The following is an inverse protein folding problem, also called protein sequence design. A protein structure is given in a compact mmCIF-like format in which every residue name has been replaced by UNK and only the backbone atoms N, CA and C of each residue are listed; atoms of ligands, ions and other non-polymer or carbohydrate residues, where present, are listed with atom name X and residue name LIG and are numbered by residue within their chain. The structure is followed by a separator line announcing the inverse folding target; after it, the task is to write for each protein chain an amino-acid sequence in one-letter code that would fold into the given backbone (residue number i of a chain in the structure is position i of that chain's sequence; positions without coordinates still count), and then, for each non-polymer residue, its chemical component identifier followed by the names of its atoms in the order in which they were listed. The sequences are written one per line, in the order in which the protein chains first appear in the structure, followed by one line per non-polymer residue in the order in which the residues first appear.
data_IF_729244656863
#
_entry.id   IF_729244656863
#
_cell.length_a   1.000
_cell.length_b   1.000
_cell.length_c   1.000
_cell.angle_alpha   90.00
_cell.angle_beta   90.00
_cell.angle_gamma   90.00
#
_symmetry.space_group_name_H-M   'P 1'
#
loop_
_entity.id
_entity.type
_entity.pdbx_description
1 polymer ?
#
# COMPACT_ATOMS: atom_id res chain seq x y z
N UNK A 1 -0.85 9.06 14.76
CA UNK A 1 0.05 7.79 14.23
C UNK A 1 -0.38 6.80 12.98
N UNK A 2 0.60 6.36 12.35
CA UNK A 2 -0.45 5.08 11.35
C UNK A 2 -0.30 4.17 12.27
N UNK A 3 0.31 3.61 13.23
CA UNK A 3 0.32 2.66 14.24
C UNK A 3 -0.95 2.93 15.12
N UNK A 4 -1.83 4.05 15.71
CA UNK A 4 -2.57 3.84 16.66
C UNK A 4 -3.86 3.91 15.16
N UNK A 5 -3.63 4.26 14.36
CA UNK A 5 -4.58 4.05 13.01
C UNK A 5 -5.19 2.55 12.89
N UNK A 6 -3.49 1.73 12.75
CA UNK A 6 -3.78 0.25 11.88
C UNK A 6 -4.79 -0.32 13.64
N UNK A 7 -3.89 0.43 14.58
CA UNK A 7 -5.19 -0.53 15.90
C UNK A 7 -6.08 0.34 16.03
N UNK A 8 -6.71 1.17 15.55
CA UNK A 8 -8.28 1.65 15.83
C UNK A 8 -8.80 0.87 14.50
N UNK A 9 -8.52 0.81 13.39
CA UNK A 9 -8.98 -0.41 12.11
C UNK A 9 -9.13 -1.43 12.42
N UNK A 10 -8.61 -1.73 12.82
CA UNK A 10 -8.33 -3.55 13.78
C UNK A 10 -9.40 -3.18 14.55
N UNK A 11 -9.58 -2.63 15.71
CA UNK A 11 -10.27 -2.78 16.91
C UNK A 11 -12.01 -2.49 16.70
N UNK A 12 -11.90 -2.07 15.78
CA UNK A 12 -13.59 -1.28 14.80
C UNK A 12 -13.34 -3.03 14.09
N UNK A 13 -13.06 -3.74 13.81
CA UNK A 13 -13.10 -5.02 12.68
C UNK A 13 -13.24 -4.55 11.32
N UNK A 14 -12.61 -3.34 10.66
CA UNK A 14 -12.29 -2.62 9.25
C UNK A 14 -11.14 -4.02 8.68
N UNK A 15 -10.18 -3.97 9.59
CA UNK A 15 -9.21 -5.04 9.18
C UNK A 15 -9.02 -5.53 10.18
N UNK A 16 -9.05 -7.17 9.55
CA UNK A 16 -8.47 -8.58 10.57
C UNK A 16 -6.96 -8.23 11.01
N UNK A 17 -6.75 -9.47 11.73
CA UNK A 17 -5.33 -9.99 12.67
C UNK A 17 -4.03 -9.79 11.28
N UNK A 18 -4.24 -10.68 10.48
CA UNK A 18 -3.68 -10.83 8.77
C UNK A 18 -3.47 -9.91 8.44
N UNK A 19 -4.30 -8.64 7.78
CA UNK A 19 -4.45 -7.53 7.31
C UNK A 19 -3.38 -6.38 8.22
N UNK A 20 -3.87 -6.71 9.74
CA UNK A 20 -2.58 -5.93 10.73
C UNK A 20 -1.39 -6.04 10.54
N UNK A 21 -1.14 -6.95 10.28
CA UNK A 21 0.44 -7.89 10.31
C UNK A 21 0.90 -7.73 9.09
N UNK A 22 0.10 -7.99 8.32
CA UNK A 22 0.88 -7.43 7.01
C UNK A 22 1.51 -5.97 6.99
N UNK A 23 0.07 -5.34 7.00
CA UNK A 23 0.75 -3.51 7.47
C UNK A 23 1.79 -3.38 8.20
N UNK A 24 1.98 -3.71 9.34
CA UNK A 24 3.08 -3.75 10.02
C UNK A 24 4.03 -4.21 9.51
N UNK A 25 4.28 -5.27 8.83
CA UNK A 25 5.29 -5.70 8.11
C UNK A 25 6.00 -4.94 6.97
N UNK A 26 4.67 -4.59 6.21
CA UNK A 26 5.53 -3.84 5.31
C UNK A 26 5.95 -2.72 5.81
N UNK A 27 5.42 -1.88 6.66
CA UNK A 27 5.67 -0.24 7.34
C UNK A 27 7.64 -0.84 7.92
N UNK A 28 7.58 -1.93 8.59
CA UNK A 28 8.69 -2.04 8.95
C UNK A 28 10.02 -2.47 7.61
N UNK A 29 9.65 -2.98 6.62
CA UNK A 29 10.04 -3.09 5.50
C UNK A 29 10.08 -1.52 5.01
N UNK A 30 9.34 -0.61 4.35
CA UNK A 30 9.95 0.59 4.09
C UNK A 30 11.10 1.36 5.17
N UNK A 31 10.98 0.90 5.95
CA UNK A 31 11.81 1.81 7.18
C UNK A 31 12.99 1.09 7.47
N UNK A 32 13.29 -0.31 7.22
CA UNK A 32 14.36 -0.94 7.19
C UNK A 32 14.97 -0.53 6.20
N UNK A 33 14.66 -0.42 4.90
CA UNK A 33 14.92 0.07 3.68
C UNK A 33 15.64 1.49 2.88
N UNK A 34 15.66 2.20 4.31
CA UNK A 34 15.24 3.78 4.04
C UNK A 34 14.57 4.10 3.29
N UNK A 35 13.07 3.85 2.77
CA UNK A 35 12.72 4.30 2.01
C UNK A 35 11.96 5.32 2.61
N UNK A 36 11.74 5.40 3.57
CA UNK A 36 11.21 6.32 4.51
C UNK A 36 11.71 6.47 5.83
N UNK A 37 11.45 8.27 6.27
CA UNK A 37 12.61 8.54 7.36
C UNK A 37 11.68 7.91 8.50
N UNK A 38 10.34 7.94 8.67
CA UNK A 38 9.86 7.69 9.52
C UNK A 38 8.18 7.35 9.46
N UNK A 39 8.00 6.98 9.75
CA UNK A 39 6.41 6.50 9.91
C UNK A 39 5.29 7.37 8.90
N UNK A 40 5.25 8.58 9.34
CA UNK A 40 4.24 9.64 8.96
C UNK A 40 4.21 9.57 7.75
N UNK A 41 5.59 9.38 6.93
CA UNK A 41 5.56 9.35 5.51
C UNK A 41 5.01 7.76 4.84
N UNK A 42 4.87 7.13 5.26
CA UNK A 42 4.06 6.01 5.05
C UNK A 42 2.32 5.93 5.21
N UNK A 43 2.16 7.14 5.97
CA UNK A 43 1.03 6.60 7.01
C UNK A 43 0.06 6.49 5.53
N UNK A 44 -0.52 7.41 4.18
CA UNK A 44 -1.25 7.43 3.10
C UNK A 44 -1.15 5.77 2.64
N UNK A 45 0.21 5.43 2.16
CA UNK A 45 0.57 3.95 1.31
C UNK A 45 -0.20 2.88 2.64
N UNK A 46 0.30 2.88 3.66
CA UNK A 46 0.11 1.95 4.59
C UNK A 46 -1.15 1.48 5.19
N UNK A 47 -1.85 3.24 4.85
CA UNK A 47 -3.29 2.85 5.28
C UNK A 47 -4.22 1.80 3.81
N UNK A 48 -3.80 2.71 3.20
CA UNK A 48 -4.49 1.86 1.34
C UNK A 48 -3.82 0.29 1.28
N UNK A 49 -2.99 -0.02 1.35
CA UNK A 49 -2.29 -1.11 1.87
C UNK A 49 -3.56 -2.10 2.68
N UNK A 50 -3.29 -1.47 3.88
CA UNK A 50 -4.18 -2.12 4.84
C UNK A 50 -6.14 -2.45 4.29
N UNK A 51 -6.75 -1.35 3.71
CA UNK A 51 -7.71 -1.45 3.26
C UNK A 51 -7.68 -2.52 1.97
N UNK A 52 -6.85 -2.43 1.14
CA UNK A 52 -6.85 -3.40 -0.15
C UNK A 52 -6.89 -4.63 0.46
N UNK A 53 -6.00 -5.06 1.51
CA UNK A 53 -6.01 -6.25 1.49
C UNK A 53 -7.17 -6.71 2.31
N UNK A 54 -7.87 -5.81 3.25
CA UNK A 54 -9.41 -6.33 3.78
C UNK A 54 -10.13 -6.44 3.00
N UNK A 55 -10.48 -5.97 1.88
CA UNK A 55 -11.18 -6.10 0.73
C UNK A 55 -11.27 -7.44 0.34
N UNK A 56 -9.71 -8.01 -0.02
CA UNK A 56 -9.77 -9.26 -0.52
C UNK A 56 -10.66 -10.35 0.03
N UNK A 57 -11.05 -10.01 1.12
CA UNK A 57 -11.70 -10.99 1.98
C UNK A 57 -13.79 -10.55 2.10
N UNK A 58 -14.16 -9.76 0.71
CA UNK A 58 -14.96 -8.98 0.95
C UNK A 58 -15.72 -9.69 -0.88
N UNK A 59 -16.90 -9.25 -1.58
CA UNK A 59 -17.17 -9.10 -3.06
C UNK A 59 -17.08 -7.85 -3.58
N UNK A 60 -16.11 -6.99 -2.95
CA UNK A 60 -15.80 -5.29 -3.40
C UNK A 60 -15.00 -5.77 -4.29
N UNK A 61 -15.65 -4.92 -6.17
CA UNK A 61 -14.93 -4.77 -6.80
C UNK A 61 -14.77 -2.89 -6.79
N UNK A 62 -13.40 -3.06 -7.00
CA UNK A 62 -13.05 -1.61 -7.16
C UNK A 62 -12.17 -1.24 -8.93
N UNK A 63 -12.86 -0.27 -9.39
CA UNK A 63 -12.57 0.26 -10.51
C UNK A 63 -10.92 0.91 -10.36
N UNK A 64 -10.13 0.85 -11.15
CA UNK A 64 -9.06 0.89 -11.30
C UNK A 64 -8.62 2.67 -11.45
N UNK A 65 -7.05 3.05 -11.09
CA UNK A 65 -6.86 4.27 -11.82
C UNK A 65 -7.77 5.01 -12.94
N UNK A 66 -7.52 5.98 -12.81
CA UNK A 66 -8.02 6.35 -14.33
C UNK A 66 -6.62 6.68 -15.15
N UNK A 67 -6.68 6.49 -16.62
CA UNK A 67 -5.99 6.65 -17.21
C UNK A 67 -4.48 7.75 -17.57
N UNK A 68 -5.44 8.64 -17.38
CA UNK A 68 -4.72 9.95 -17.34
C UNK A 68 -4.03 10.02 -15.89
N UNK A 69 -3.96 9.37 -14.87
CA UNK A 69 -3.54 9.56 -13.58
C UNK A 69 -2.09 8.20 -13.67
N UNK A 70 -2.75 7.02 -14.43
CA UNK A 70 -1.85 5.98 -14.61
C UNK A 70 -0.75 6.72 -15.65
N UNK A 71 -1.04 7.39 -16.74
CA UNK A 71 0.07 8.08 -17.40
C UNK A 71 1.10 9.11 -17.34
N UNK A 72 0.37 9.46 -16.00
CA UNK A 72 0.95 10.61 -15.52
C UNK A 72 2.10 10.01 -14.24
N UNK A 73 2.03 8.41 -13.65
CA UNK A 73 2.74 8.27 -12.70
C UNK A 73 4.00 6.67 -13.62
N UNK A 74 3.84 6.59 -14.90
CA UNK A 74 4.37 5.60 -15.53
C UNK A 74 5.75 6.48 -16.04
N UNK A 75 5.20 7.85 -16.44
CA UNK A 75 6.19 8.80 -16.59
C UNK A 75 6.74 9.18 -15.80
N UNK A 76 7.11 8.97 -14.29
CA UNK A 76 7.74 9.26 -13.44
C UNK A 76 9.11 8.97 -12.99
N UNK A 77 10.12 9.13 -12.63
CA UNK A 77 11.00 8.68 -12.70
C UNK A 77 11.61 7.55 -11.50
N UNK A 78 10.26 7.99 -10.54
CA UNK A 78 10.36 6.50 -9.32
C UNK A 78 9.42 5.63 -9.68
N UNK A 79 9.06 5.72 -11.08
CA UNK A 79 7.77 4.42 -11.14
C UNK A 79 8.51 3.45 -11.25
N UNK A 80 9.70 3.52 -11.91
CA UNK A 80 10.59 1.66 -11.81
C UNK A 80 10.84 1.49 -10.77
N UNK A 81 11.50 2.27 -9.87
CA UNK A 81 11.42 1.85 -8.22
C UNK A 81 10.40 1.50 -7.70
N UNK A 82 9.32 2.27 -7.78
CA UNK A 82 8.13 1.73 -6.80
C UNK A 82 7.37 0.61 -7.40
N UNK A 83 7.59 0.10 -8.62
CA UNK A 83 7.68 -1.83 -9.40
C UNK A 83 7.80 -2.46 -8.52
N UNK A 84 9.38 -2.37 -8.33
CA UNK A 84 10.38 -2.74 -8.01
C UNK A 84 9.82 -3.19 -6.23
N UNK A 85 9.67 -2.28 -5.74
CA UNK A 85 9.11 -1.93 -4.09
C UNK A 85 7.90 -2.50 -4.11
N UNK A 86 6.68 -2.31 -4.74
CA UNK A 86 5.74 -3.58 -4.81
C UNK A 86 5.85 -4.56 -5.11
N UNK A 87 6.82 -5.36 -5.94
CA UNK A 87 7.24 -6.99 -6.41
C UNK A 87 7.44 -6.84 -4.80
N UNK A 88 8.29 -6.97 -4.25
CA UNK A 88 8.71 -7.18 -2.50
C UNK A 88 7.65 -7.11 -2.06
N UNK A 89 6.93 -6.33 -1.86
CA UNK A 89 5.44 -6.26 -0.73
C UNK A 89 4.58 -6.97 -1.41
N UNK A 90 4.48 -7.54 -2.88
CA UNK A 90 3.53 -8.64 -3.36
C UNK A 90 3.76 -9.99 -2.87
N UNK A 91 5.12 -10.32 -2.42
CA UNK A 91 5.74 -11.42 -2.16
C UNK A 91 5.17 -11.89 -0.84
N UNK A 92 5.23 -11.09 0.31
CA UNK A 92 4.43 -11.14 1.86
C UNK A 92 3.31 -11.53 1.75
N UNK A 93 2.52 -10.84 0.76
CA UNK A 93 1.09 -10.71 1.33
C UNK A 93 0.42 -11.72 1.50
N UNK A 94 -0.36 -11.61 2.30
CA UNK A 94 -1.45 -12.79 2.61
C UNK A 94 -2.51 -13.38 1.60
N UNK A 95 -2.40 -12.49 0.29
CA UNK A 95 -3.61 -12.32 -0.82
C UNK A 95 -2.64 -12.03 -2.08
N UNK A 96 -3.45 -12.30 -2.78
CA UNK A 96 -3.59 -12.05 -4.50
C UNK A 96 -4.77 -10.53 -4.57
N UNK A 97 -3.69 -9.67 -5.14
CA UNK A 97 -4.24 -7.93 -5.85
C UNK A 97 -4.46 -8.00 -6.52
N UNK A 98 -5.68 -7.75 -7.71
CA UNK A 98 -6.43 -7.53 -8.42
C UNK A 98 -5.32 -6.83 -9.73
N UNK A 99 -5.73 -6.81 -10.88
CA UNK A 99 -4.65 -5.51 -11.38
C UNK A 99 -5.23 -3.97 -11.05
N UNK A 100 -6.15 -4.04 -10.88
CA UNK A 100 -7.09 -2.61 -10.72
C UNK A 100 -6.54 -1.51 -9.13
N UNK A 101 -6.07 -3.18 -8.35
CA UNK A 101 -5.16 -2.46 -6.95
C UNK A 101 -3.99 -1.81 -7.37
N UNK A 102 -2.88 -2.92 -8.27
CA UNK A 102 -2.12 -2.46 -8.38
C UNK A 102 -1.67 -0.93 -9.16
N UNK A 103 -2.56 -0.40 -9.80
CA UNK A 103 -2.33 1.07 -10.21
C UNK A 103 -2.34 1.96 -8.91
N UNK A 104 -3.53 1.53 -8.16
CA UNK A 104 -3.22 2.39 -6.70
C UNK A 104 -2.11 1.72 -6.02
N UNK A 105 -1.10 0.99 -5.97
CA UNK A 105 -0.07 0.59 -4.98
C UNK A 105 0.90 1.40 -6.12
N UNK A 106 1.01 1.36 -7.49
CA UNK A 106 1.99 2.17 -7.78
C UNK A 106 1.61 3.46 -7.70
N UNK A 107 0.68 4.19 -7.42
CA UNK A 107 0.42 5.79 -7.41
C UNK A 107 0.85 5.71 -6.37
N UNK A 108 0.70 5.02 -5.08
CA UNK A 108 1.08 5.77 -3.86
C UNK A 108 2.22 5.53 -3.70
N UNK A 109 3.21 4.58 -4.29
CA UNK A 109 4.94 4.12 -4.14
C UNK A 109 5.67 5.88 -4.57
N UNK A 110 4.93 5.80 -5.88
CA UNK A 110 5.74 7.15 -6.76
C UNK A 110 5.32 8.44 -6.03
N UNK A 111 3.95 8.60 -5.39
CA UNK A 111 3.61 9.70 -4.66
C UNK A 111 4.33 9.56 -2.94
N UNK A 112 4.85 8.37 -2.69
CA UNK A 112 5.77 8.35 -1.12
C UNK A 112 7.49 8.67 -1.52
N UNK A 113 7.76 8.08 -2.69
CA UNK A 113 9.33 8.36 -3.21
C UNK A 113 9.73 9.61 -3.58
N UNK A 114 8.69 10.55 -4.34
CA UNK A 114 8.69 11.85 -4.41
C UNK A 114 9.07 12.92 -3.37
N UNK A 115 8.58 12.37 -2.46
CA UNK A 115 8.44 13.01 -0.80
C UNK A 115 9.60 13.14 -0.01
#
# INVERSE_FOLDING_TARGET
MIQEKLIILKENKVIDQETFEYAQEALMFLINRNIVENEEEADVFITHLAMATARQNTDEMIDGIDEIIKQEIENDEKYEEAIEIWKELKVIAPTTFSQDEDGYFHLHLVTLLRN
#
